data_IF_323995462952
#
_entry.id   IF_323995462952
#
_cell.length_a   1.000
_cell.length_b   1.000
_cell.length_c   1.000
_cell.angle_alpha   90.00
_cell.angle_beta   90.00
_cell.angle_gamma   90.00
#
_symmetry.space_group_name_H-M   'P 1'
#
loop_
_entity.id
_entity.type
_entity.pdbx_description
1 polymer ?
#
# COMPACT_ATOMS: atom_id res chain seq x y z
N UNK A 1 -11.67 20.38 -5.81
CA UNK A 1 -11.75 19.54 -4.72
C UNK A 1 -11.70 18.11 -5.35
N UNK A 2 -11.53 17.02 -4.93
CA UNK A 2 -10.93 15.66 -5.74
C UNK A 2 -11.94 15.12 -4.49
N UNK A 3 -12.88 14.64 -4.47
CA UNK A 3 -13.56 13.35 -3.91
C UNK A 3 -13.27 12.09 -3.69
N UNK A 4 -13.08 11.88 -2.45
CA UNK A 4 -12.46 10.36 -1.82
C UNK A 4 -13.30 9.36 -1.33
N UNK A 5 -13.25 8.27 -1.54
CA UNK A 5 -14.34 7.44 -1.06
C UNK A 5 -13.63 6.28 -0.39
N UNK A 6 -14.08 5.40 0.52
CA UNK A 6 -13.84 3.80 0.85
C UNK A 6 -14.34 2.94 -0.05
N UNK A 7 -13.66 1.90 -1.01
CA UNK A 7 -14.42 0.90 -1.64
C UNK A 7 -13.47 -0.24 -1.03
N UNK A 8 -13.81 -1.34 -0.36
CA UNK A 8 -13.58 -2.68 -0.30
C UNK A 8 -11.82 -2.43 1.28
N UNK A 9 -12.06 -1.66 1.69
CA UNK A 9 -11.43 -1.12 2.55
C UNK A 9 -10.37 0.11 1.75
N UNK A 10 -10.18 0.36 0.46
CA UNK A 10 -9.49 0.79 -0.60
C UNK A 10 -9.67 2.06 -0.24
N UNK A 11 -8.67 3.53 -0.55
CA UNK A 11 -9.60 4.74 -0.73
C UNK A 11 -9.10 5.09 -2.40
N UNK A 12 -10.46 5.47 -3.11
CA UNK A 12 -10.88 5.40 -4.22
C UNK A 12 -11.08 7.00 -4.09
N UNK A 13 -10.43 7.63 -5.49
CA UNK A 13 -10.25 9.08 -6.07
C UNK A 13 -11.27 9.23 -7.10
N UNK A 14 -12.29 10.51 -7.11
CA UNK A 14 -12.99 10.68 -8.46
C UNK A 14 -11.81 11.97 -8.98
N UNK A 15 -11.33 10.66 -10.19
CA UNK A 15 -10.84 11.56 -10.83
C UNK A 15 -11.31 11.35 -12.40
N UNK A 16 -11.18 12.38 -13.38
CA UNK A 16 -11.79 12.84 -14.56
C UNK A 16 -12.96 12.16 -14.72
N UNK A 17 -14.38 12.05 -14.47
CA UNK A 17 -15.53 12.28 -13.97
C UNK A 17 -15.75 10.34 -13.64
N UNK A 18 -14.21 9.92 -13.45
CA UNK A 18 -14.61 8.19 -12.86
C UNK A 18 -13.80 8.10 -11.49
N UNK A 19 -14.43 7.40 -10.68
CA UNK A 19 -13.68 6.56 -9.81
C UNK A 19 -13.01 5.35 -10.36
N UNK A 20 -11.60 5.56 -9.46
CA UNK A 20 -10.39 5.07 -9.99
C UNK A 20 -10.20 4.41 -8.34
N UNK A 21 -9.29 3.10 -8.21
CA UNK A 21 -8.45 2.66 -7.44
C UNK A 21 -7.33 3.08 -7.41
N UNK A 22 -6.53 3.28 -7.17
CA UNK A 22 -5.19 3.17 -7.00
C UNK A 22 -4.63 1.56 -7.40
N UNK A 23 -4.49 1.41 -8.13
CA UNK A 23 -4.13 -0.46 -8.46
C UNK A 23 -2.70 -0.78 -7.93
N UNK A 24 -1.42 0.52 -7.56
CA UNK A 24 -0.45 0.70 -7.26
C UNK A 24 -0.69 -0.41 -5.47
N UNK A 25 -1.64 -0.57 -4.92
CA UNK A 25 -1.45 -0.84 -3.61
C UNK A 25 -2.09 -2.50 -3.50
N UNK A 26 -2.26 -3.46 -4.17
CA UNK A 26 -2.83 -4.58 -4.33
C UNK A 26 -1.16 -5.60 -4.22
N UNK A 27 -0.98 -6.33 -3.60
CA UNK A 27 -0.03 -6.99 -3.88
C UNK A 27 -0.40 -8.06 -5.18
N UNK A 28 0.60 -8.33 -6.14
CA UNK A 28 0.70 -9.14 -7.56
C UNK A 28 0.91 -10.96 -6.91
N UNK A 29 1.16 -10.84 -6.10
CA UNK A 29 1.30 -12.69 -5.38
C UNK A 29 0.26 -13.07 -4.56
N UNK A 30 -0.26 -12.40 -3.79
CA UNK A 30 -1.34 -12.53 -2.43
C UNK A 30 -2.82 -11.96 -3.28
N UNK A 31 -2.90 -11.03 -4.24
CA UNK A 31 -4.06 -10.76 -5.01
C UNK A 31 -5.13 -10.39 -3.76
N UNK A 32 -4.63 -9.75 -2.35
CA UNK A 32 -4.95 -9.18 -1.28
C UNK A 32 -5.06 -7.89 -1.73
N UNK A 33 -5.91 -7.00 -1.11
CA UNK A 33 -5.69 -5.45 -0.75
C UNK A 33 -5.53 -4.55 0.20
N UNK A 34 -4.94 -4.08 0.77
CA UNK A 34 -4.41 -3.30 2.10
C UNK A 34 -5.53 -3.51 3.45
N UNK A 35 -5.47 -3.86 4.32
CA UNK A 35 -6.57 -3.56 5.48
C UNK A 35 -7.61 -2.82 5.55
N UNK A 36 -8.24 -2.73 5.94
CA UNK A 36 -9.47 -0.92 6.49
C UNK A 36 -8.98 -0.04 6.93
N UNK A 37 -7.92 -0.36 7.67
CA UNK A 37 -6.83 0.05 8.51
C UNK A 37 -6.24 0.90 7.65
N UNK A 38 -5.76 0.61 6.41
CA UNK A 38 -4.73 1.11 5.28
C UNK A 38 -3.35 0.34 5.48
N UNK A 39 -3.12 -1.03 6.13
CA UNK A 39 -2.06 -1.28 6.06
C UNK A 39 -2.14 -2.50 5.12
N UNK A 40 -0.48 -2.59 4.81
CA UNK A 40 -0.56 -4.08 3.73
C UNK A 40 -0.79 -4.93 4.25
N UNK A 41 -1.32 -5.86 3.29
CA UNK A 41 -2.10 -7.35 3.95
C UNK A 41 -1.29 -8.33 4.40
N UNK A 42 -0.34 -8.43 3.91
CA UNK A 42 0.78 -9.56 3.63
C UNK A 42 1.39 -9.13 5.63
N UNK A 43 1.72 -7.39 5.66
CA UNK A 43 2.91 -7.44 6.78
C UNK A 43 1.55 -6.53 7.81
N UNK A 44 0.35 -6.54 8.09
CA UNK A 44 -0.40 -5.81 9.02
C UNK A 44 -0.15 -4.79 9.40
N UNK A 45 -0.08 -4.57 10.80
CA UNK A 45 0.63 -3.38 11.62
C UNK A 45 1.68 -3.49 11.64
N UNK A 46 2.37 -2.75 11.04
CA UNK A 46 3.95 -2.81 11.60
C UNK A 46 4.53 -1.82 12.65
N UNK A 47 3.31 -0.86 13.38
CA UNK A 47 3.87 -0.10 14.92
C UNK A 47 3.87 1.51 14.01
N UNK A 48 3.59 1.99 14.93
CA UNK A 48 4.07 3.45 14.45
C UNK A 48 5.05 4.32 13.92
N UNK A 49 6.21 3.51 13.57
CA UNK A 49 7.35 4.45 12.73
C UNK A 49 7.19 4.28 11.60
N UNK A 50 6.78 3.05 10.98
CA UNK A 50 6.83 2.69 9.56
C UNK A 50 5.71 3.24 9.33
N UNK A 51 5.62 4.14 7.60
CA UNK A 51 5.00 4.61 6.90
C UNK A 51 4.58 4.02 5.77
N UNK A 52 4.63 3.08 5.31
CA UNK A 52 4.45 1.90 4.46
C UNK A 52 5.71 0.69 4.53
N UNK A 53 5.41 -0.09 3.45
CA UNK A 53 6.32 -1.43 3.83
C UNK A 53 5.59 -2.43 2.74
N UNK A 54 6.66 -3.20 1.99
CA UNK A 54 6.54 -4.65 1.19
C UNK A 54 6.80 -5.42 1.29
N UNK A 55 6.34 -6.38 1.85
CA UNK A 55 7.00 -7.53 2.05
C UNK A 55 7.93 -8.08 0.43
N UNK A 56 8.04 -8.06 -0.67
CA UNK A 56 8.32 -8.78 -1.33
C UNK A 56 7.90 -9.61 -2.25
N UNK A 57 7.00 -10.63 -1.19
CA UNK A 57 6.11 -11.45 -1.81
C UNK A 57 5.78 -11.80 -3.06
N UNK A 58 6.61 -12.77 -4.47
CA UNK A 58 6.44 -12.68 -5.65
C UNK A 58 7.86 -12.41 -6.35
N UNK A 59 8.34 -11.30 -5.83
CA UNK A 59 9.16 -10.48 -6.60
C UNK A 59 10.18 -9.88 -5.15
N UNK A 60 11.02 -9.92 -4.89
CA UNK A 60 12.50 -10.04 -3.72
C UNK A 60 13.14 -7.93 -4.08
N UNK A 61 13.02 -8.03 -4.79
CA UNK A 61 13.20 -6.89 -5.70
C UNK A 61 12.42 -5.69 -5.41
N UNK A 62 11.06 -5.76 -4.93
CA UNK A 62 9.84 -5.00 -4.43
C UNK A 62 10.13 -4.90 -2.88
N UNK A 63 10.59 -5.47 -2.04
CA UNK A 63 10.78 -5.32 -0.33
C UNK A 63 11.75 -4.05 -0.42
N UNK A 64 10.69 -3.46 0.43
CA UNK A 64 11.05 -2.10 1.15
C UNK A 64 10.44 -2.31 2.26
N UNK A 65 11.24 -1.01 3.02
CA UNK A 65 10.73 -0.32 4.26
C UNK A 65 10.60 1.20 4.54
N UNK A 66 9.32 2.19 4.59
CA UNK A 66 9.62 3.07 4.36
C UNK A 66 9.31 3.81 5.73
N UNK A 67 10.26 4.45 6.37
CA UNK A 67 10.06 5.13 7.96
C UNK A 67 8.98 6.07 7.23
N UNK A 68 8.52 6.90 8.63
CA UNK A 68 7.96 8.33 8.43
C UNK A 68 8.63 9.48 8.76
N UNK A 69 9.88 9.38 8.98
CA UNK A 69 10.89 10.42 8.86
C UNK A 69 11.70 10.68 7.21
N UNK A 70 10.58 9.88 6.06
CA UNK A 70 11.48 9.61 4.87
C UNK A 70 12.47 8.68 4.63
N UNK A 71 13.26 7.94 5.54
CA UNK A 71 14.71 7.26 5.36
C UNK A 71 13.12 5.89 4.97
N UNK A 72 14.12 5.64 3.79
CA UNK A 72 13.96 3.71 2.96
C UNK A 72 15.18 3.11 3.01
N UNK A 73 14.65 2.04 3.47
CA UNK A 73 15.04 0.65 3.33
C UNK A 73 14.77 0.08 1.91
N UNK A 74 15.77 -0.89 1.26
CA UNK A 74 15.18 -1.37 0.16
C UNK A 74 16.29 -2.54 0.49
N UNK A 75 15.52 -4.09 0.21
CA UNK A 75 16.09 -5.45 0.38
C UNK A 75 17.06 -5.51 -0.68
N UNK A 76 17.94 -5.02 -1.18
CA UNK A 76 18.76 -5.63 -2.45
C UNK A 76 19.32 -6.96 -2.52
N UNK A 77 19.43 -7.80 -2.58
CA UNK A 77 19.84 -8.86 -3.15
C UNK A 77 21.35 -8.80 -3.33
#
# INVERSE_FOLDING_TARGET
MAARMYKRGNIIYWLKGKWSELEDDICTHCHHAPTKEGHDYCLRDLGNNIAAACCGHGDDSQAYILLKDGRRFVLDK
#
